data_IF_696508806500
#
_entry.id   IF_696508806500
#
_cell.length_a   1.000
_cell.length_b   1.000
_cell.length_c   1.000
_cell.angle_alpha   90.00
_cell.angle_beta   90.00
_cell.angle_gamma   90.00
#
_symmetry.space_group_name_H-M   'P 1'
#
loop_
_entity.id
_entity.type
_entity.pdbx_description
1 polymer ?
#
# COMPACT_ATOMS: atom_id res chain seq x y z
N UNK A 1 -7.22 -15.10 3.28
CA UNK A 1 -6.28 -14.15 3.94
C UNK A 1 -6.33 -12.88 3.16
N UNK A 2 -6.65 -11.66 2.85
CA UNK A 2 -6.64 -10.60 2.65
C UNK A 2 -5.58 -10.13 2.13
N UNK A 3 -4.57 -10.44 1.67
CA UNK A 3 -3.51 -9.64 0.93
C UNK A 3 -3.23 -8.36 1.02
N UNK A 4 -3.51 -7.78 2.22
CA UNK A 4 -3.29 -6.44 2.21
C UNK A 4 -1.96 -5.41 1.76
N UNK A 5 -2.17 -5.10 0.05
CA UNK A 5 -1.26 -4.40 -0.70
C UNK A 5 -0.77 -2.97 0.37
N UNK A 6 0.66 -2.96 0.46
CA UNK A 6 1.26 -1.97 1.12
C UNK A 6 1.12 -0.95 -0.35
N UNK A 7 1.24 0.19 -0.14
CA UNK A 7 1.21 1.38 -0.74
C UNK A 7 3.13 0.76 -1.53
N UNK A 8 3.09 1.63 -2.74
CA UNK A 8 4.40 1.53 -3.31
C UNK A 8 5.83 2.33 -2.83
N UNK A 9 5.26 3.11 -2.06
CA UNK A 9 6.25 4.12 -0.89
C UNK A 9 6.35 2.89 0.00
N UNK A 10 5.67 2.78 1.27
CA UNK A 10 5.67 2.14 1.92
C UNK A 10 6.67 0.69 1.66
N UNK A 11 6.33 0.11 0.23
CA UNK A 11 7.17 -1.06 -0.27
C UNK A 11 8.58 -1.00 -0.97
N UNK A 12 8.71 -0.01 -1.42
CA UNK A 12 10.22 0.52 -1.55
C UNK A 12 11.10 1.06 -0.45
N UNK A 13 10.15 1.71 0.50
CA UNK A 13 11.04 2.12 1.83
C UNK A 13 11.00 0.62 2.90
N UNK A 14 10.37 -0.35 2.54
CA UNK A 14 10.41 -1.63 3.63
C UNK A 14 9.52 -1.51 4.73
N UNK A 15 8.75 -0.23 5.17
CA UNK A 15 8.24 0.18 6.19
C UNK A 15 6.47 -0.61 6.32
N UNK A 16 5.94 -0.31 7.77
CA UNK A 16 4.87 -0.73 7.78
C UNK A 16 4.05 0.02 6.96
N UNK A 17 2.76 -0.51 5.92
CA UNK A 17 2.03 0.08 5.58
C UNK A 17 0.36 0.34 6.28
N UNK A 18 -0.06 1.28 7.12
CA UNK A 18 -1.22 1.38 7.79
C UNK A 18 -2.13 1.63 6.66
N UNK A 19 -3.06 0.71 6.40
CA UNK A 19 -3.94 1.33 5.20
C UNK A 19 -5.11 2.28 6.36
N UNK A 20 -5.41 3.73 6.63
CA UNK A 20 -6.41 4.00 7.07
C UNK A 20 -7.92 3.16 7.11
N UNK A 21 -8.80 3.12 8.03
CA UNK A 21 -10.21 2.95 7.79
C UNK A 21 -10.81 3.35 6.56
N UNK A 22 -11.69 2.34 6.18
CA UNK A 22 -12.07 2.22 4.78
C UNK A 22 -13.22 3.42 4.82
N UNK A 23 -13.10 4.42 5.29
CA UNK A 23 -13.82 5.41 4.91
C UNK A 23 -13.29 7.12 4.11
N UNK A 24 -11.96 6.98 3.70
CA UNK A 24 -11.62 8.00 3.39
C UNK A 24 -11.30 7.55 1.56
N UNK A 25 -11.63 8.37 0.95
CA UNK A 25 -11.84 8.09 -0.48
C UNK A 25 -10.83 8.08 -0.90
N UNK A 26 -9.76 9.11 -1.16
CA UNK A 26 -8.40 9.02 -1.02
C UNK A 26 -7.32 7.25 -0.89
N UNK A 27 -7.45 6.65 -0.16
CA UNK A 27 -7.33 5.26 0.09
C UNK A 27 -6.32 5.72 0.81
N UNK A 28 -5.34 6.66 1.50
CA UNK A 28 -3.74 7.22 1.71
C UNK A 28 -3.27 6.28 2.54
N UNK A 29 -2.16 6.18 2.91
CA UNK A 29 -1.53 5.62 4.10
C UNK A 29 -1.25 6.64 5.60
N UNK A 30 -1.70 6.70 6.06
CA UNK A 30 -0.59 7.78 6.98
C UNK A 30 0.86 7.98 6.59
N UNK A 31 1.64 7.17 6.56
CA UNK A 31 2.57 7.77 5.99
C UNK A 31 3.02 8.49 4.44
N UNK A 32 2.29 8.55 4.11
CA UNK A 32 2.18 9.42 2.79
C UNK A 32 1.56 10.34 2.86
N UNK A 33 0.12 10.74 3.57
CA UNK A 33 -1.29 11.54 4.11
C UNK A 33 -0.02 12.98 5.15
N UNK A 34 1.46 11.58 6.21
CA UNK A 34 1.96 12.67 6.52
C UNK A 34 3.06 13.47 5.97
N UNK A 35 3.38 12.90 4.95
CA UNK A 35 4.16 13.37 3.75
C UNK A 35 3.55 14.10 2.49
N UNK A 36 2.72 14.33 2.70
CA UNK A 36 1.82 14.84 1.38
C UNK A 36 2.26 14.00 0.07
N UNK A 37 2.73 12.71 0.40
CA UNK A 37 3.12 12.00 -0.62
C UNK A 37 2.29 11.24 -1.75
N UNK A 38 2.29 11.17 -2.81
CA UNK A 38 1.23 10.41 -3.55
C UNK A 38 1.11 9.12 -2.83
N UNK A 39 0.44 8.43 -2.58
CA UNK A 39 -0.17 7.24 -2.20
C UNK A 39 -0.78 6.16 -2.80
N UNK A 40 0.11 5.64 -4.01
CA UNK A 40 -0.64 4.39 -4.92
C UNK A 40 -0.33 2.75 -4.30
N UNK A 41 -1.48 2.65 -4.48
CA UNK A 41 -1.66 1.51 -4.21
C UNK A 41 -1.40 0.19 -5.53
N UNK A 42 -0.55 -0.77 -5.58
CA UNK A 42 -0.65 -1.78 -6.93
C UNK A 42 -2.16 -2.12 -6.82
N UNK A 43 -2.62 -2.40 -7.84
CA UNK A 43 -4.02 -2.87 -8.16
C UNK A 43 -3.57 -4.42 -8.28
N UNK A 44 -2.53 -5.23 -8.63
CA UNK A 44 -2.48 -6.14 -8.26
C UNK A 44 -1.20 -7.18 -7.89
N UNK A 45 -1.52 -8.19 -6.45
CA UNK A 45 -0.45 -8.49 -6.32
C UNK A 45 0.36 -9.64 -6.93
N UNK A 46 1.77 -9.62 -7.37
CA UNK A 46 2.07 -9.93 -8.12
C UNK A 46 3.24 -11.47 -7.23
N UNK A 47 2.54 -11.38 -5.75
CA UNK A 47 3.28 -12.15 -4.83
C UNK A 47 2.59 -13.98 -5.44
N UNK A 48 3.43 -14.62 -5.65
CA UNK A 48 3.30 -15.94 -6.12
C UNK A 48 2.97 -16.42 -7.47
N UNK A 49 3.45 -15.19 -8.18
CA UNK A 49 3.38 -15.93 -9.38
C UNK A 49 4.94 -16.11 -10.37
N UNK A 50 5.74 -16.11 -9.44
CA UNK A 50 6.97 -16.99 -10.09
C UNK A 50 6.76 -18.50 -10.31
N UNK A 51 6.35 -18.15 -12.07
CA UNK A 51 6.19 -19.41 -12.30
C UNK A 51 7.30 -20.10 -12.01
N UNK A 52 7.62 -21.42 -11.61
CA UNK A 52 8.53 -22.67 -11.86
C UNK A 52 8.59 -23.00 -12.94
#
# INVERSE_FOLDING_TARGET
KSSNLACYFCRGRKIACGRPMESSADMTCNQCARRQLKCEYPAESRRGQHKR
#
